data_IF_165413314232
#
_entry.id   IF_165413314232
#
_cell.length_a   1.000
_cell.length_b   1.000
_cell.length_c   1.000
_cell.angle_alpha   90.00
_cell.angle_beta   90.00
_cell.angle_gamma   90.00
#
_symmetry.space_group_name_H-M   'P 1'
#
loop_
_entity.id
_entity.type
_entity.pdbx_description
1 polymer ?
#
# COMPACT_ATOMS: atom_id res chain seq x y z
N UNK A 1 -2.39 -5.46 -16.67
CA UNK A 1 -3.55 -4.73 -16.26
C UNK A 1 -3.94 -5.44 -14.76
N UNK A 2 -4.09 -4.96 -13.66
CA UNK A 2 -4.48 -5.49 -12.42
C UNK A 2 -5.73 -6.09 -12.52
N UNK A 3 -6.21 -7.11 -12.60
CA UNK A 3 -7.63 -7.62 -12.58
C UNK A 3 -8.28 -7.44 -11.29
N UNK A 4 -7.96 -6.08 -10.42
CA UNK A 4 -8.62 -6.36 -9.28
C UNK A 4 -9.87 -5.10 -9.59
N UNK A 5 -9.83 -4.28 -10.36
CA UNK A 5 -11.25 -3.64 -10.81
C UNK A 5 -12.27 -4.50 -10.87
N UNK A 6 -12.04 -5.88 -11.94
CA UNK A 6 -13.33 -6.59 -12.50
C UNK A 6 -13.20 -7.75 -11.54
N UNK A 7 -12.04 -7.78 -10.65
CA UNK A 7 -12.57 -8.77 -9.88
C UNK A 7 -13.25 -8.41 -8.78
N UNK A 8 -13.38 -7.11 -8.49
CA UNK A 8 -14.16 -5.94 -7.03
C UNK A 8 -15.83 -6.82 -8.52
N UNK A 9 -15.82 -6.23 -8.93
CA UNK A 9 -16.63 -5.85 -9.88
C UNK A 9 -18.06 -7.35 -10.01
N UNK A 10 -17.13 -8.43 -10.37
CA UNK A 10 -17.94 -9.57 -10.33
C UNK A 10 -18.42 -10.50 -8.55
N UNK A 11 -17.31 -10.02 -7.33
CA UNK A 11 -18.00 -10.14 -6.36
C UNK A 11 -19.26 -9.63 -5.85
N UNK A 12 -18.87 -8.15 -6.81
CA UNK A 12 -20.17 -7.35 -6.17
C UNK A 12 -21.41 -7.38 -7.01
N UNK A 13 -21.46 -8.48 -7.98
CA UNK A 13 -22.30 -8.59 -8.62
C UNK A 13 -23.46 -9.90 -7.89
N UNK A 14 -22.75 -11.00 -7.14
CA UNK A 14 -23.07 -11.86 -6.49
C UNK A 14 -24.23 -11.07 -5.46
N UNK A 15 -25.51 -11.89 -4.94
CA UNK A 15 -25.98 -11.21 -3.38
C UNK A 15 -25.75 -11.42 -2.78
N UNK A 16 -25.28 -10.10 -1.88
CA UNK A 16 -24.63 -10.02 -0.25
C UNK A 16 -24.80 -11.38 0.36
N UNK A 17 -26.40 -12.25 0.55
CA UNK A 17 -26.21 -12.99 1.93
C UNK A 17 -25.87 -14.44 0.96
N UNK A 18 -24.95 -14.67 -0.30
CA UNK A 18 -25.56 -15.80 -1.15
C UNK A 18 -23.88 -16.29 -0.75
N UNK A 19 -23.55 -17.35 -0.57
CA UNK A 19 -22.67 -18.36 -0.16
C UNK A 19 -21.29 -17.89 -0.79
N UNK A 20 -21.61 -17.59 -2.61
CA UNK A 20 -20.71 -17.51 -3.17
C UNK A 20 -20.41 -15.93 -2.93
N UNK A 21 -21.29 -14.83 -2.29
CA UNK A 21 -20.50 -13.50 -2.12
C UNK A 21 -19.50 -13.31 -0.68
N UNK A 22 -20.02 -14.39 0.25
CA UNK A 22 -19.27 -14.45 1.57
C UNK A 22 -18.33 -15.09 1.28
N UNK A 23 -17.88 -16.30 0.39
CA UNK A 23 -16.53 -16.72 0.12
C UNK A 23 -15.47 -15.97 -0.77
N UNK A 24 -15.90 -15.43 -1.77
CA UNK A 24 -15.01 -14.56 -2.25
C UNK A 24 -14.74 -13.18 -1.83
N UNK A 25 -15.56 -12.74 -1.16
CA UNK A 25 -15.36 -11.39 -0.59
C UNK A 25 -14.76 -11.54 0.55
N UNK A 26 -14.32 -13.08 1.46
CA UNK A 26 -13.27 -13.16 2.73
C UNK A 26 -12.13 -13.81 2.02
N UNK A 27 -12.13 -14.19 1.17
CA UNK A 27 -11.19 -14.44 0.62
C UNK A 27 -10.51 -13.24 -0.30
N UNK A 28 -11.36 -12.17 -0.34
CA UNK A 28 -10.34 -10.75 -0.96
C UNK A 28 -9.64 -10.40 -0.32
N UNK A 29 -9.93 -10.53 1.14
CA UNK A 29 -9.82 -9.53 2.13
C UNK A 29 -8.55 -9.90 2.59
N UNK A 30 -8.30 -11.72 2.34
CA UNK A 30 -7.10 -12.24 3.14
C UNK A 30 -6.87 -12.57 4.54
N UNK A 31 -7.80 -11.54 5.55
CA UNK A 31 -7.12 -11.27 6.87
C UNK A 31 -6.88 -12.75 7.59
N UNK A 32 -8.34 -13.79 7.28
CA UNK A 32 -7.35 -14.87 8.08
C UNK A 32 -6.63 -15.85 7.65
N UNK A 33 -5.98 -15.88 7.05
CA UNK A 33 -4.45 -16.39 6.81
C UNK A 33 -3.38 -15.00 7.04
N UNK A 34 -3.42 -13.94 6.76
CA UNK A 34 -3.04 -13.21 7.03
C UNK A 34 -2.78 -11.86 7.82
N UNK A 35 -3.04 -12.22 9.16
CA UNK A 35 -3.49 -11.05 9.93
C UNK A 35 -2.46 -10.58 10.49
N UNK A 36 -1.53 -10.66 10.33
CA UNK A 36 -0.13 -9.54 11.07
C UNK A 36 0.56 -8.52 9.48
N UNK A 37 -0.37 -8.80 8.37
CA UNK A 37 -0.61 -7.72 7.79
C UNK A 37 -0.82 -6.29 8.02
N UNK A 38 -2.56 -7.10 8.34
CA UNK A 38 -3.55 -5.51 9.11
C UNK A 38 -2.45 -5.13 10.30
N UNK A 39 -2.09 -5.51 10.96
CA UNK A 39 -1.40 -4.79 12.04
C UNK A 39 -0.80 -4.51 12.20
N UNK A 40 0.32 -4.73 11.21
CA UNK A 40 1.36 -4.24 10.95
C UNK A 40 1.63 -2.85 9.78
N UNK A 41 0.37 -3.02 8.78
CA UNK A 41 0.34 -1.59 7.71
C UNK A 41 0.53 -0.51 7.67
N UNK A 42 0.04 0.32 8.47
CA UNK A 42 -0.31 1.45 8.74
C UNK A 42 1.47 1.83 9.25
N UNK A 43 2.03 1.29 10.46
CA UNK A 43 3.15 1.49 11.16
C UNK A 43 4.34 0.88 10.03
N UNK A 44 4.72 0.33 8.79
CA UNK A 44 5.67 -0.41 8.00
C UNK A 44 5.77 1.07 7.48
N UNK A 45 4.91 2.21 7.52
CA UNK A 45 5.28 3.50 6.37
C UNK A 45 5.56 4.77 7.36
N UNK A 46 5.91 4.22 8.93
CA UNK A 46 6.29 5.30 10.04
C UNK A 46 7.49 5.71 9.84
N UNK A 47 7.85 7.45 9.92
CA UNK A 47 9.19 7.82 10.25
C UNK A 47 8.63 8.85 11.19
N UNK A 48 9.36 8.35 12.31
CA UNK A 48 9.69 9.68 13.15
C UNK A 48 7.85 10.47 14.11
N UNK A 49 7.37 9.16 13.78
CA UNK A 49 5.51 9.62 14.32
C UNK A 49 5.35 8.56 15.41
N UNK A 50 3.92 8.86 15.71
CA UNK A 50 2.90 8.34 16.51
C UNK A 50 2.04 7.84 14.86
N UNK A 51 1.48 6.89 14.56
CA UNK A 51 0.97 6.96 13.39
C UNK A 51 -0.78 6.51 13.75
N UNK A 52 -0.81 6.41 14.57
CA UNK A 52 -2.30 6.35 15.31
C UNK A 52 -3.51 6.10 14.54
N UNK A 53 -3.71 5.28 13.14
CA UNK A 53 -4.89 5.21 12.71
C UNK A 53 -5.11 6.70 11.66
N UNK A 54 -3.88 7.19 11.41
CA UNK A 54 -3.81 7.93 10.16
C UNK A 54 -4.62 7.70 8.85
N UNK A 55 -4.67 6.51 8.78
CA UNK A 55 -5.58 6.09 7.74
C UNK A 55 -7.09 6.77 7.84
N UNK A 56 -7.62 6.23 9.28
CA UNK A 56 -8.69 6.53 9.60
C UNK A 56 -9.35 8.15 9.87
N UNK A 57 -8.19 8.99 10.26
CA UNK A 57 -8.49 10.32 11.33
C UNK A 57 -7.88 10.98 10.05
N UNK A 58 -7.80 10.70 9.32
CA UNK A 58 -7.86 11.69 7.81
C UNK A 58 -8.40 11.27 6.05
N UNK A 59 -9.13 10.35 6.67
CA UNK A 59 -9.80 9.42 5.69
C UNK A 59 -10.73 10.87 5.54
N UNK A 60 -11.18 11.79 3.86
CA UNK A 60 -12.06 12.67 3.89
C UNK A 60 -13.51 12.50 3.93
N UNK A 61 -14.26 13.50 4.02
CA UNK A 61 -15.49 13.02 4.49
C UNK A 61 -16.49 12.61 3.63
N UNK A 62 -16.33 12.91 1.82
CA UNK A 62 -16.97 12.11 0.95
C UNK A 62 -16.86 10.81 1.15
N UNK A 63 -15.75 9.91 1.70
CA UNK A 63 -15.75 8.44 1.62
C UNK A 63 -16.51 7.98 2.77
N UNK A 64 -17.68 9.07 3.52
CA UNK A 64 -18.57 8.21 3.56
C UNK A 64 -19.80 7.95 2.64
N UNK A 65 -19.46 7.99 1.87
CA UNK A 65 -20.68 7.98 0.33
C UNK A 65 -19.90 6.32 0.37
N UNK A 66 -20.82 5.04 0.40
CA UNK A 66 -20.29 3.50 0.51
C UNK A 66 -19.92 3.11 -0.57
N UNK A 67 -20.25 4.40 -1.84
CA UNK A 67 -19.92 3.63 -3.29
C UNK A 67 -18.54 3.95 -3.60
N UNK A 68 -17.96 4.84 -2.72
CA UNK A 68 -16.34 5.08 -2.96
C UNK A 68 -15.73 4.37 -2.09
N UNK A 69 -14.44 3.34 -2.54
CA UNK A 69 -13.73 2.81 -2.12
C UNK A 69 -12.36 3.13 -1.75
N UNK A 70 -11.79 2.71 -1.06
CA UNK A 70 -10.40 3.27 0.15
C UNK A 70 -9.53 2.40 -0.34
N UNK A 71 -9.07 1.28 -1.52
CA UNK A 71 -8.28 0.55 -1.57
C UNK A 71 -7.49 -0.05 -0.28
N UNK A 72 -6.16 -0.18 -0.27
CA UNK A 72 -5.75 -1.20 1.01
C UNK A 72 -6.02 -0.88 2.36
N UNK A 73 -6.45 0.39 2.62
CA UNK A 73 -6.38 0.88 4.09
C UNK A 73 -7.07 0.24 4.91
N UNK A 74 -6.31 0.31 6.21
CA UNK A 74 -6.60 -0.52 7.43
C UNK A 74 -7.64 0.13 8.28
N UNK A 75 -8.30 -0.20 9.14
CA UNK A 75 -9.09 1.19 10.24
C UNK A 75 -9.11 0.03 11.23
N UNK A 76 -9.20 0.93 12.41
CA UNK A 76 -9.54 0.44 13.77
C UNK A 76 -10.76 -0.61 14.01
N UNK A 77 -11.20 -0.16 13.65
CA UNK A 77 -12.61 -0.98 13.54
C UNK A 77 -12.13 -1.90 13.07
N UNK A 78 -11.74 -2.74 11.69
CA UNK A 78 -11.46 -3.73 11.55
C UNK A 78 -11.13 -4.66 12.00
N UNK A 79 -10.63 -4.60 13.72
CA UNK A 79 -9.77 -5.08 14.39
C UNK A 79 -11.21 -6.33 15.38
N UNK A 80 -12.22 -5.40 14.81
CA UNK A 80 -13.65 -5.65 15.88
C UNK A 80 -14.35 -5.97 15.10
N UNK A 81 -14.61 -5.89 13.52
CA UNK A 81 -15.30 -6.72 12.96
C UNK A 81 -14.91 -8.22 12.67
N UNK A 82 -13.93 -7.91 12.01
CA UNK A 82 -13.28 -9.59 11.15
C UNK A 82 -13.03 -10.24 12.40
N UNK A 83 -13.42 -11.52 12.90
CA UNK A 83 -12.81 -12.56 13.63
C UNK A 83 -11.47 -12.94 14.03
N UNK A 84 -10.81 -12.94 12.20
CA UNK A 84 -9.77 -12.93 12.68
C UNK A 84 -8.94 -12.18 12.63
N UNK A 85 -9.05 -10.79 12.80
CA UNK A 85 -8.20 -10.25 13.71
C UNK A 85 -8.34 -10.04 15.26
N UNK A 86 -9.74 -9.74 15.80
CA UNK A 86 -9.98 -10.05 17.20
C UNK A 86 -9.23 -10.30 17.94
N UNK A 87 -7.95 -11.47 17.74
CA UNK A 87 -7.17 -11.68 18.50
C UNK A 87 -5.80 -10.54 18.95
N UNK A 88 -6.02 -10.02 17.86
CA UNK A 88 -4.98 -8.63 17.89
C UNK A 88 -4.94 -7.51 17.91
N UNK A 89 -6.36 -7.41 18.23
CA UNK A 89 -6.98 -5.77 18.26
C UNK A 89 -6.19 -5.08 19.80
N UNK A 90 -5.98 -5.55 20.84
CA UNK A 90 -5.11 -4.84 21.45
C UNK A 90 -3.61 -4.40 21.39
N UNK A 91 -2.96 -5.60 20.01
CA UNK A 91 -1.35 -5.46 20.08
C UNK A 91 -1.62 -4.19 18.81
N UNK A 92 -2.73 -4.58 17.97
CA UNK A 92 -2.52 -3.59 17.42
C UNK A 92 -2.71 -2.17 17.62
N UNK A 93 -3.97 -1.54 18.41
CA UNK A 93 -3.73 -0.77 19.26
C UNK A 93 -2.35 -0.01 19.91
N UNK A 94 -1.63 -0.76 20.19
CA UNK A 94 -0.55 -0.47 20.85
C UNK A 94 0.54 0.15 20.19
N UNK A 95 0.54 -0.98 18.96
CA UNK A 95 1.19 -0.49 17.47
C UNK A 95 1.06 0.86 17.16
N UNK A 96 -0.65 0.88 16.91
CA UNK A 96 -0.95 2.33 16.08
C UNK A 96 -0.24 3.57 17.65
N UNK A 97 -0.75 3.55 18.53
CA UNK A 97 -0.04 4.29 19.71
C UNK A 97 1.65 4.27 19.53
N UNK A 98 2.61 3.53 19.19
CA UNK A 98 4.50 3.65 19.26
C UNK A 98 4.47 4.36 18.83
N UNK A 99 5.89 5.35 19.34
CA UNK A 99 6.45 6.31 19.07
C UNK A 99 7.19 5.83 17.76
N UNK A 100 7.57 5.98 17.06
CA UNK A 100 8.18 5.84 15.93
C UNK A 100 9.68 5.96 15.70
N UNK A 101 11.26 5.69 15.51
CA UNK A 101 12.10 6.66 15.63
C UNK A 101 12.19 6.65 13.64
N UNK A 102 12.69 7.70 13.72
CA UNK A 102 12.85 8.20 12.64
C UNK A 102 13.84 7.42 11.46
N UNK A 103 13.67 6.44 10.35
CA UNK A 103 13.89 5.84 9.77
C UNK A 103 15.11 6.29 8.56
N UNK A 104 14.33 7.47 8.18
CA UNK A 104 15.25 8.04 6.76
C UNK A 104 16.09 9.31 7.29
N UNK A 105 17.71 9.16 6.77
CA UNK A 105 18.01 10.47 6.78
C UNK A 105 18.22 11.31 5.59
N UNK A 106 17.79 12.03 5.30
CA UNK A 106 17.55 12.90 4.41
C UNK A 106 19.07 13.58 3.84
N UNK A 107 19.73 14.43 4.84
CA UNK A 107 21.19 14.46 4.41
C UNK A 107 22.22 13.10 3.57
N UNK A 108 21.93 12.12 4.30
CA UNK A 108 23.04 11.11 3.81
C UNK A 108 22.20 10.58 2.62
N UNK A 109 20.73 9.87 2.24
CA UNK A 109 20.21 10.07 1.16
C UNK A 109 20.77 11.36 -0.22
N UNK A 110 21.01 12.46 0.43
CA UNK A 110 21.08 13.76 -0.64
C UNK A 110 22.73 13.30 -0.83
N UNK A 111 23.42 12.79 -0.39
CA UNK A 111 24.83 12.44 -0.35
C UNK A 111 25.20 10.98 -0.60
N UNK A 112 24.12 10.26 -1.23
CA UNK A 112 24.28 8.94 -1.83
C UNK A 112 25.22 8.64 -2.71
N UNK A 113 26.28 7.96 -2.94
CA UNK A 113 27.32 7.46 -4.02
C UNK A 113 26.98 6.38 -4.72
N UNK A 114 26.20 5.89 -4.18
CA UNK A 114 25.66 4.53 -4.78
C UNK A 114 24.45 4.68 -6.28
N UNK A 115 24.71 4.01 -7.33
CA UNK A 115 23.54 4.17 -8.57
C UNK A 115 22.44 3.69 -7.61
N UNK A 116 21.35 4.77 -8.00
CA UNK A 116 19.68 3.80 -7.60
C UNK A 116 18.66 4.46 -8.78
N UNK A 117 18.28 2.50 -9.16
CA UNK A 117 16.91 3.33 -9.99
C UNK A 117 15.92 2.47 -9.43
N UNK A 118 14.82 3.41 -9.59
CA UNK A 118 13.62 3.53 -9.55
C UNK A 118 12.45 3.16 -10.49
N UNK A 119 11.20 2.61 -10.49
CA UNK A 119 9.90 2.54 -11.53
C UNK A 119 9.17 4.10 -10.36
N UNK A 120 8.54 4.21 -11.12
CA UNK A 120 7.48 5.03 -10.68
C UNK A 120 6.30 4.81 -11.52
N UNK A 121 5.57 4.13 -11.18
CA UNK A 121 4.01 3.98 -11.91
C UNK A 121 3.21 5.47 -12.13
N UNK A 122 2.68 6.08 -13.29
CA UNK A 122 2.20 7.46 -13.30
C UNK A 122 0.61 7.36 -12.77
N UNK A 123 0.06 5.81 -12.93
CA UNK A 123 -1.47 5.91 -12.32
C UNK A 123 -1.32 5.24 -10.76
N UNK A 124 -0.33 5.24 -10.12
CA UNK A 124 -0.75 3.61 -9.29
C UNK A 124 -2.06 4.64 -8.26
N UNK A 125 -2.60 3.69 -7.78
CA UNK A 125 -3.71 3.97 -6.79
C UNK A 125 -2.83 4.41 -5.35
N UNK A 126 -2.23 3.66 -4.93
CA UNK A 126 -1.27 3.41 -3.67
C UNK A 126 -0.34 4.58 -2.94
N UNK A 127 0.31 4.00 -4.30
CA UNK A 127 2.15 5.67 -4.34
C UNK A 127 1.83 6.58 -5.04
N UNK A 128 1.55 8.07 -4.50
CA UNK A 128 1.59 8.74 -5.24
C UNK A 128 2.41 9.50 -6.18
N UNK A 129 2.29 9.63 -7.15
CA UNK A 129 3.33 9.71 -8.13
C UNK A 129 4.12 11.25 -7.75
N UNK A 130 3.93 12.25 -7.56
CA UNK A 130 4.09 13.49 -7.15
C UNK A 130 4.78 13.29 -5.92
N UNK A 131 4.71 12.51 -4.66
CA UNK A 131 5.56 12.29 -3.66
C UNK A 131 6.77 11.51 -4.18
N UNK A 132 6.64 10.47 -4.82
CA UNK A 132 7.33 9.27 -5.64
C UNK A 132 8.73 10.76 -6.68
N UNK A 133 8.08 11.32 -6.96
CA UNK A 133 9.21 12.26 -8.00
C UNK A 133 9.97 13.36 -7.23
N UNK A 134 9.36 14.10 -6.20
CA UNK A 134 9.85 14.36 -5.27
C UNK A 134 11.15 13.82 -4.32
N UNK A 135 10.54 12.59 -4.03
CA UNK A 135 11.68 11.62 -3.24
C UNK A 135 12.51 11.45 -4.57
N UNK A 136 12.31 11.14 -5.60
CA UNK A 136 13.11 10.71 -6.53
C UNK A 136 14.40 12.10 -6.89
N UNK A 137 13.83 13.55 -6.76
CA UNK A 137 14.79 14.63 -7.32
C UNK A 137 15.13 14.81 -5.33
N UNK A 138 15.33 14.07 -4.43
CA UNK A 138 16.07 14.21 -2.99
C UNK A 138 17.32 13.03 -3.41
N UNK A 139 16.83 12.08 -3.30
CA UNK A 139 17.98 11.54 -3.55
C UNK A 139 19.02 11.09 -4.48
N UNK A 140 20.40 11.52 -4.10
CA UNK A 140 21.52 12.01 -5.28
C UNK A 140 21.53 10.25 -6.00
N UNK A 141 22.00 10.47 -6.93
CA UNK A 141 22.22 9.07 -8.03
C UNK A 141 20.90 8.07 -8.33
N UNK A 142 19.81 8.58 -8.10
CA UNK A 142 18.60 8.42 -8.07
C UNK A 142 18.42 8.49 -9.65
N UNK A 143 17.95 7.34 -10.57
CA UNK A 143 17.36 7.45 -12.03
C UNK A 143 15.80 6.70 -11.83
N UNK A 144 15.24 7.76 -12.03
CA UNK A 144 13.29 7.44 -12.00
C UNK A 144 13.39 7.08 -13.74
N UNK A 145 12.34 5.79 -13.84
CA UNK A 145 11.57 5.44 -14.84
C UNK A 145 10.16 5.22 -14.25
N UNK A 146 9.63 7.10 -15.19
CA UNK A 146 8.07 6.92 -15.07
C UNK A 146 7.28 6.44 -16.12
N UNK A 147 6.28 5.55 -15.69
CA UNK A 147 5.75 4.65 -16.72
C UNK A 147 4.11 4.71 -16.37
N UNK A 148 3.26 4.80 -17.42
CA UNK A 148 1.62 4.26 -17.33
C UNK A 148 1.36 3.27 -18.22
N UNK A 149 2.65 2.23 -18.29
CA UNK A 149 2.44 0.70 -18.78
C UNK A 149 2.18 0.04 -18.30
N UNK A 150 2.36 0.24 -16.46
CA UNK A 150 2.08 -0.44 -15.45
C UNK A 150 1.06 0.39 -14.24
N UNK A 151 0.30 -0.70 -13.57
CA UNK A 151 0.33 0.26 -12.26
C UNK A 151 1.19 -0.71 -11.21
N UNK A 152 0.25 -0.46 -9.74
CA UNK A 152 0.71 -0.83 -8.46
C UNK A 152 1.42 -2.80 -8.87
N UNK A 153 1.01 -3.37 -9.64
CA UNK A 153 1.14 -4.22 -9.70
C UNK A 153 2.11 -5.09 -11.07
N UNK A 154 2.75 -4.01 -11.71
CA UNK A 154 3.65 -4.14 -12.33
C UNK A 154 4.89 -5.04 -12.51
N UNK A 155 5.30 -5.78 -11.42
CA UNK A 155 6.44 -6.64 -11.17
C UNK A 155 5.32 -7.96 -11.56
N UNK A 156 4.37 -8.47 -10.84
CA UNK A 156 3.77 -9.19 -11.01
C UNK A 156 3.24 -9.57 -12.48
N UNK A 157 2.63 -8.21 -13.27
CA UNK A 157 2.65 -8.27 -14.41
C UNK A 157 3.79 -8.54 -15.77
N UNK A 158 4.59 -7.72 -15.14
CA UNK A 158 5.76 -8.18 -16.37
C UNK A 158 7.44 -7.34 -15.33
N UNK A 159 7.42 -8.82 -14.37
CA UNK A 159 8.92 -8.17 -13.63
C UNK A 159 10.00 -8.40 -14.22
N UNK A 160 10.05 -9.58 -15.11
CA UNK A 160 11.62 -9.51 -16.04
C UNK A 160 12.08 -8.20 -16.41
N UNK A 161 11.21 -7.41 -17.30
CA UNK A 161 11.10 -6.61 -18.13
C UNK A 161 11.43 -5.62 -17.08
N UNK A 162 10.99 -5.01 -16.13
CA UNK A 162 10.77 -4.14 -15.16
C UNK A 162 12.02 -4.12 -14.34
N UNK A 163 12.67 -5.41 -13.93
CA UNK A 163 13.50 -5.67 -13.53
C UNK A 163 15.21 -5.56 -14.39
N UNK A 164 14.54 -5.89 -15.65
CA UNK A 164 16.04 -6.05 -16.58
C UNK A 164 16.13 -4.31 -17.02
N UNK A 165 15.13 -3.25 -16.91
CA UNK A 165 15.37 -1.79 -17.52
C UNK A 165 16.06 -1.42 -16.07
N UNK A 166 15.57 -1.64 -14.68
CA UNK A 166 15.68 -1.20 -13.70
C UNK A 166 17.64 -1.41 -13.40
N UNK A 167 18.16 -2.62 -13.64
CA UNK A 167 19.08 -3.15 -13.83
C UNK A 167 20.42 -2.16 -14.48
N UNK A 168 19.58 -2.12 -15.53
CA UNK A 168 20.34 -1.69 -16.92
C UNK A 168 20.15 0.09 -16.49
N UNK A 169 19.03 0.24 -15.75
CA UNK A 169 19.21 2.47 -14.85
C UNK A 169 20.13 2.34 -14.32
N UNK A 170 20.72 1.22 -13.50
CA UNK A 170 21.71 1.34 -12.38
C UNK A 170 23.19 1.38 -12.79
N UNK A 171 23.33 0.31 -13.74
CA UNK A 171 24.56 0.30 -14.49
C UNK A 171 25.23 0.89 -14.87
N UNK A 172 24.68 1.98 -15.83
CA UNK A 172 24.72 3.37 -17.08
C UNK A 172 25.29 4.39 -16.24
#
# INVERSE_FOLDING_TARGET
>A
MADGAEHLHHILELPPESPGFLHDVAAAGGFSRNPLFAAIHESCYADGCVTGWSAERLLPPDYADPDLFTGEHIYSWMFQDYAALQPLAEAAELVARHAWPRLYDERQLAANKVPVAAVIYANDMYVDRELSEETAGRVRNLRPWLTNEYEHDGIRADGSRILDRLISLARN
#
